data_IF_038142602227
#
_entry.id   IF_038142602227
#
_cell.length_a   1.000
_cell.length_b   1.000
_cell.length_c   1.000
_cell.angle_alpha   90.00
_cell.angle_beta   90.00
_cell.angle_gamma   90.00
#
_symmetry.space_group_name_H-M   'P 1'
#
loop_
_entity.id
_entity.type
_entity.pdbx_description
1 polymer ?
#
# COMPACT_ATOMS: atom_id res chain seq x y z
N UNK A 1 -12.56 5.23 10.74
CA UNK A 1 -11.85 5.16 10.78
C UNK A 1 -11.31 5.17 9.87
N UNK A 2 -10.41 5.92 8.87
CA UNK A 2 -10.02 5.63 7.82
C UNK A 2 -8.37 5.24 8.07
N UNK A 3 -7.92 4.23 7.04
CA UNK A 3 -6.43 3.69 7.24
C UNK A 3 -6.09 3.92 6.08
N UNK A 4 -5.11 4.54 5.65
CA UNK A 4 -3.90 4.81 4.41
C UNK A 4 -3.30 3.85 3.49
N UNK A 5 -2.71 3.86 2.82
CA UNK A 5 -1.90 2.77 2.05
C UNK A 5 -0.41 3.56 2.50
N UNK A 6 0.26 2.83 1.40
CA UNK A 6 2.20 3.67 0.79
C UNK A 6 2.01 3.94 -0.39
N UNK A 7 2.39 4.76 -0.72
CA UNK A 7 3.73 5.68 0.39
C UNK A 7 2.55 6.78 0.95
N UNK A 8 1.86 6.75 1.44
CA UNK A 8 0.45 7.80 1.51
C UNK A 8 0.49 8.15 3.46
N UNK A 9 0.18 8.77 3.70
CA UNK A 9 -0.60 9.58 5.41
C UNK A 9 -1.90 9.55 5.19
N UNK A 10 -1.69 9.83 6.67
CA UNK A 10 -3.10 10.34 7.15
C UNK A 10 -3.44 11.60 6.49
N UNK A 11 -3.09 12.46 5.74
CA UNK A 11 -2.88 13.59 4.96
C UNK A 11 -3.49 13.21 3.96
N UNK A 12 -3.66 11.94 3.76
CA UNK A 12 -4.28 11.65 2.05
C UNK A 12 -5.71 11.68 2.22
N UNK A 13 -6.35 11.49 3.25
CA UNK A 13 -7.95 11.94 3.42
C UNK A 13 -8.24 12.86 3.88
N UNK A 14 -7.39 14.34 3.81
CA UNK A 14 -7.58 15.61 3.98
C UNK A 14 -8.95 16.01 3.16
N UNK A 15 -9.25 15.85 1.96
CA UNK A 15 -10.50 16.29 1.24
C UNK A 15 -11.28 15.34 1.54
N UNK A 16 -11.21 14.71 1.73
CA UNK A 16 -12.60 13.22 2.15
C UNK A 16 -13.57 13.77 3.80
N UNK A 17 -12.46 13.97 4.57
CA UNK A 17 -12.67 14.24 6.24
C UNK A 17 -13.64 15.26 6.01
N UNK A 18 -13.73 16.73 5.44
CA UNK A 18 -14.70 17.59 5.95
C UNK A 18 -15.97 16.89 5.66
N UNK A 19 -16.43 16.23 4.29
CA UNK A 19 -17.42 15.85 3.51
C UNK A 19 -18.48 15.07 4.76
N UNK A 20 -17.60 14.16 5.03
CA UNK A 20 -17.42 13.03 6.28
C UNK A 20 -18.36 13.48 7.40
N UNK A 21 -17.60 14.50 7.82
CA UNK A 21 -17.93 15.12 9.38
C UNK A 21 -18.91 16.12 9.10
N UNK A 22 -19.42 16.70 7.89
CA UNK A 22 -20.02 17.54 7.38
C UNK A 22 -21.89 16.69 7.66
N UNK A 23 -21.23 15.55 7.01
CA UNK A 23 -22.21 14.14 7.01
C UNK A 23 -22.55 13.65 8.43
N UNK A 24 -21.88 14.31 9.56
CA UNK A 24 -22.28 14.03 10.65
C UNK A 24 -21.12 12.83 11.53
N UNK A 25 -20.20 12.32 10.84
CA UNK A 25 -19.36 11.87 11.79
C UNK A 25 -18.47 11.98 12.29
N UNK A 26 -17.84 11.60 13.43
CA UNK A 26 -16.61 12.09 13.87
C UNK A 26 -15.46 11.16 13.34
N UNK A 27 -14.46 11.82 12.14
CA UNK A 27 -13.68 11.14 11.48
C UNK A 27 -12.06 11.07 12.23
N UNK A 28 -11.49 9.69 12.09
CA UNK A 28 -10.67 9.89 12.45
C UNK A 28 -9.31 8.97 11.60
N UNK A 29 -7.63 9.70 11.43
CA UNK A 29 -7.62 9.16 10.02
C UNK A 29 -6.34 9.13 11.04
N UNK A 30 -5.38 8.22 11.22
CA UNK A 30 -4.00 7.80 11.83
C UNK A 30 -2.93 7.52 10.97
N UNK A 31 -1.43 8.01 10.96
CA UNK A 31 -0.73 7.60 10.54
C UNK A 31 -0.38 6.08 10.68
N UNK A 32 -0.45 5.52 10.39
CA UNK A 32 -0.43 3.86 10.45
C UNK A 32 0.80 3.98 11.28
N UNK A 33 1.21 2.45 11.96
CA UNK A 33 2.46 1.73 12.55
C UNK A 33 3.55 2.10 11.19
N UNK A 34 4.78 2.47 11.29
CA UNK A 34 5.36 2.52 10.49
C UNK A 34 5.30 4.11 9.98
N UNK A 35 4.65 4.70 9.39
CA UNK A 35 4.70 6.13 9.01
C UNK A 35 4.54 7.05 9.55
N UNK A 36 4.76 8.05 9.31
CA UNK A 36 5.05 9.59 9.69
C UNK A 36 5.21 9.73 10.80
N UNK A 37 4.57 10.49 11.85
CA UNK A 37 4.83 10.98 12.71
C UNK A 37 4.33 9.75 13.90
N UNK A 38 3.71 8.70 13.70
CA UNK A 38 3.78 7.49 14.43
C UNK A 38 4.66 7.14 15.12
N UNK A 39 5.12 6.99 16.72
CA UNK A 39 6.65 6.82 17.33
C UNK A 39 6.03 5.46 17.50
N UNK A 40 7.09 4.65 18.25
CA UNK A 40 6.70 3.37 19.51
C UNK A 40 7.32 1.69 18.70
N UNK A 41 7.88 2.47 17.11
CA UNK A 41 8.02 1.28 16.31
C UNK A 41 9.90 1.03 16.21
N UNK A 42 10.38 0.16 15.50
CA UNK A 42 11.96 0.17 15.16
C UNK A 42 12.22 0.28 14.06
N UNK A 43 12.53 0.69 13.54
CA UNK A 43 13.54 1.25 12.01
C UNK A 43 14.14 -0.01 11.66
N UNK A 44 14.72 -0.80 12.33
CA UNK A 44 15.62 -1.34 12.36
C UNK A 44 15.37 -2.74 11.52
N UNK A 45 16.16 -2.68 10.54
CA UNK A 45 15.80 -3.57 9.13
C UNK A 45 16.12 -5.06 9.85
N UNK A 46 16.85 -5.65 10.76
CA UNK A 46 16.67 -6.76 11.23
C UNK A 46 15.79 -6.96 12.53
N UNK A 47 15.19 -6.13 12.72
CA UNK A 47 14.80 -5.98 14.16
C UNK A 47 13.73 -7.19 13.96
N UNK A 48 12.93 -7.45 15.32
CA UNK A 48 11.49 -8.05 15.03
C UNK A 48 10.45 -7.73 14.38
N UNK A 49 9.58 -8.20 13.16
CA UNK A 49 8.68 -7.57 12.38
C UNK A 49 7.52 -8.14 12.98
N UNK A 50 7.44 -9.02 14.11
CA UNK A 50 5.93 -9.11 14.55
C UNK A 50 5.40 -8.10 14.90
N UNK A 51 5.93 -6.72 15.86
CA UNK A 51 4.93 -5.78 15.57
C UNK A 51 4.04 -5.21 14.46
N UNK A 52 4.63 -5.79 13.51
CA UNK A 52 3.96 -5.41 12.19
C UNK A 52 2.70 -6.56 11.63
N UNK A 53 2.56 -7.32 12.14
CA UNK A 53 1.67 -8.60 11.83
C UNK A 53 0.48 -8.03 11.72
N UNK A 54 -0.64 -8.54 10.94
CA UNK A 54 -1.70 -7.91 10.63
C UNK A 54 -2.97 -7.62 12.12
N UNK A 55 -2.40 -8.96 12.77
CA UNK A 55 -3.57 -8.72 14.35
C UNK A 55 -2.92 -7.53 15.30
N UNK A 56 -1.08 -7.38 15.00
CA UNK A 56 -0.67 -6.05 15.64
C UNK A 56 -1.67 -4.73 15.40
N UNK A 57 -1.76 -4.30 13.73
CA UNK A 57 -2.13 -3.62 13.12
C UNK A 57 -3.84 -3.50 13.95
N UNK A 58 -4.01 -4.04 13.57
CA UNK A 58 -5.79 -4.26 14.68
C UNK A 58 -6.18 -3.76 15.67
N UNK A 59 -4.70 -3.76 16.22
CA UNK A 59 -4.93 -3.74 17.96
C UNK A 59 -4.36 -2.33 18.04
N UNK A 60 -3.71 -1.62 16.94
CA UNK A 60 -3.40 -0.54 16.79
C UNK A 60 -4.54 0.41 16.84
N UNK A 61 -5.15 -0.07 15.40
CA UNK A 61 -6.88 0.71 15.21
C UNK A 61 -7.72 0.50 16.27
N UNK A 62 -7.79 -0.42 16.97
CA UNK A 62 -8.32 -1.01 18.14
C UNK A 62 -8.44 0.77 18.82
N UNK A 63 -6.92 0.44 19.67
CA UNK A 63 -6.32 1.69 20.38
C UNK A 63 -6.50 3.54 19.93
N UNK A 64 -6.58 3.20 18.66
CA UNK A 64 -6.76 4.63 18.19
C UNK A 64 -8.05 4.85 18.57
N UNK A 65 -9.47 4.29 18.20
CA UNK A 65 -10.20 4.34 18.65
C UNK A 65 -10.62 4.64 19.92
N UNK A 66 -10.20 3.94 21.14
CA UNK A 66 -10.09 3.58 22.46
C UNK A 66 -9.64 4.96 23.11
N UNK A 67 -8.31 5.54 22.45
CA UNK A 67 -8.12 7.05 22.50
C UNK A 67 -9.13 8.09 22.47
N UNK A 68 -9.57 7.92 21.34
CA UNK A 68 -10.75 8.93 21.28
C UNK A 68 -11.93 8.78 21.91
N UNK A 69 -12.05 8.00 22.64
CA UNK A 69 -13.41 7.76 23.77
C UNK A 69 -14.62 7.07 22.92
N UNK A 70 -14.17 6.53 21.74
CA UNK A 70 -15.09 5.83 21.46
C UNK A 70 -15.21 4.09 21.78
N UNK A 71 -16.11 3.52 21.73
CA UNK A 71 -16.28 1.98 22.05
C UNK A 71 -16.43 1.23 20.61
N UNK A 72 -16.99 1.43 19.35
CA UNK A 72 -17.20 1.43 18.40
C UNK A 72 -16.92 2.56 17.17
N UNK A 73 -16.96 2.17 15.77
CA UNK A 73 -16.51 2.99 14.80
C UNK A 73 -18.21 2.47 13.73
N UNK A 74 -18.62 3.26 13.17
CA UNK A 74 -19.51 3.02 12.24
C UNK A 74 -18.67 2.43 10.78
N UNK A 75 -18.14 2.84 10.60
CA UNK A 75 -17.12 2.17 9.58
C UNK A 75 -15.23 1.99 9.71
N UNK A 76 -14.49 1.06 9.43
CA UNK A 76 -13.63 1.52 8.89
C UNK A 76 -13.04 1.17 7.38
N UNK A 77 -12.70 2.24 6.98
CA UNK A 77 -12.26 2.19 5.58
C UNK A 77 -10.66 2.24 5.58
N UNK A 78 -10.27 1.43 4.40
CA UNK A 78 -8.77 1.55 4.05
C UNK A 78 -8.75 1.23 2.83
N UNK A 79 -7.25 2.15 2.28
CA UNK A 79 -7.09 2.52 1.17
C UNK A 79 -5.54 1.81 0.72
N UNK A 80 -5.69 0.83 -0.17
CA UNK A 80 -4.05 0.12 -0.37
C UNK A 80 -3.92 -1.06 0.43
N UNK A 81 -2.66 -0.50 1.23
CA UNK A 81 -2.05 -1.18 2.19
C UNK A 81 -3.50 -1.47 3.77
N UNK A 82 -4.22 -0.29 3.52
CA UNK A 82 -4.82 -0.12 4.72
C UNK A 82 -6.03 -0.81 4.74
N UNK A 83 -6.49 -1.22 3.07
CA UNK A 83 -7.53 -1.73 2.42
C UNK A 83 -7.04 -3.51 2.86
N UNK A 84 -5.94 -3.35 3.25
CA UNK A 84 -5.73 -5.36 3.72
C UNK A 84 -5.97 -4.86 5.42
N UNK A 85 -5.84 -4.10 5.82
CA UNK A 85 -5.72 -3.92 7.66
C UNK A 85 -7.12 -3.63 7.78
N UNK A 86 -8.03 -3.07 7.45
CA UNK A 86 -9.53 -2.67 7.52
C UNK A 86 -10.50 -4.02 7.25
N UNK A 87 -10.19 -4.87 6.76
CA UNK A 87 -11.09 -5.95 6.42
C UNK A 87 -10.50 -6.97 8.19
N UNK A 88 -9.69 -7.27 8.29
CA UNK A 88 -8.89 -8.04 9.50
C UNK A 88 -9.52 -6.92 10.76
N UNK A 89 -9.72 -5.71 10.50
CA UNK A 89 -10.48 -4.85 11.76
C UNK A 89 -11.70 -5.68 11.88
N UNK A 90 -12.61 -5.84 10.68
CA UNK A 90 -14.29 -5.44 11.05
C UNK A 90 -14.32 -7.45 11.06
N UNK A 91 -13.33 -8.34 10.29
CA UNK A 91 -13.59 -9.55 10.73
C UNK A 91 -12.81 -10.26 12.22
N UNK A 92 -12.02 -9.90 12.86
CA UNK A 92 -11.70 -9.93 14.39
C UNK A 92 -12.88 -9.21 14.99
N UNK A 93 -12.97 -8.05 15.21
CA UNK A 93 -13.64 -7.26 16.01
C UNK A 93 -14.61 -6.53 15.34
N UNK A 94 -15.99 -7.51 15.16
CA UNK A 94 -17.38 -7.13 14.27
C UNK A 94 -17.87 -5.52 15.56
N UNK A 95 -17.53 -6.02 16.69
CA UNK A 95 -18.11 -5.48 17.92
C UNK A 95 -17.63 -3.87 17.91
N UNK A 96 -16.08 -3.46 17.56
CA UNK A 96 -15.85 -2.05 17.39
C UNK A 96 -15.79 -1.86 15.79
N UNK A 97 -16.10 -2.62 15.17
CA UNK A 97 -15.62 -2.34 13.76
C UNK A 97 -16.97 -2.88 13.26
N UNK A 98 -18.12 -2.10 12.49
CA UNK A 98 -19.20 -2.24 12.60
C UNK A 98 -19.47 -2.43 10.96
N UNK A 99 -18.79 -1.82 10.12
CA UNK A 99 -18.92 -2.18 8.79
C UNK A 99 -17.50 -1.83 7.98
N UNK A 100 -17.14 -1.75 6.85
CA UNK A 100 -15.88 -1.70 6.56
C UNK A 100 -15.90 -1.51 4.74
N UNK A 101 -14.78 -0.74 4.66
CA UNK A 101 -15.25 -0.32 2.83
C UNK A 101 -13.35 -0.57 2.63
N UNK A 102 -13.54 -0.98 1.35
CA UNK A 102 -12.06 -1.56 0.94
C UNK A 102 -12.30 -1.07 -0.27
N UNK A 103 -10.99 0.14 -0.49
CA UNK A 103 -10.80 0.66 -1.68
C UNK A 103 -8.67 0.09 -2.41
N UNK A 104 -9.48 -0.26 -3.44
CA UNK A 104 -7.67 -0.10 -4.40
C UNK A 104 -7.04 -1.66 -4.27
N UNK A 105 -7.05 -2.06 -2.93
CA UNK A 105 -6.55 -3.79 -3.06
C UNK A 105 -7.92 -4.63 -2.66
N UNK A 106 -8.19 -5.82 -3.33
CA UNK A 106 -9.11 -6.20 -2.63
C UNK A 106 -8.54 -7.62 -1.70
N UNK A 107 -9.50 -7.82 -0.67
CA UNK A 107 -9.21 -8.46 0.15
C UNK A 107 -9.69 -10.31 -0.43
N UNK A 108 -8.63 -10.83 0.02
CA UNK A 108 -8.54 -12.82 -0.61
C UNK A 108 -8.63 -13.53 0.32
N UNK A 109 -9.33 -12.76 1.60
CA UNK A 109 -10.18 -13.81 2.55
C UNK A 109 -9.19 -14.27 3.68
N UNK A 110 -9.21 -14.57 4.65
CA UNK A 110 -8.40 -15.29 5.80
C UNK A 110 -7.54 -16.62 5.30
N UNK A 111 -6.30 -16.90 5.07
CA UNK A 111 -5.60 -18.03 4.98
C UNK A 111 -6.62 -19.24 5.43
N UNK A 112 -6.12 -20.24 4.48
CA UNK A 112 -6.58 -21.35 4.78
C UNK A 112 -5.87 -22.26 6.23
N UNK A 113 -7.14 -22.34 7.25
CA UNK A 113 -5.77 -23.23 8.40
C UNK A 113 -6.63 -24.51 7.72
N UNK A 114 -5.14 -25.30 7.77
CA UNK A 114 -5.02 -26.54 7.60
C UNK A 114 -4.92 -27.35 8.78
N UNK A 115 -5.96 -28.51 9.09
CA UNK A 115 -5.99 -29.54 9.83
C UNK A 115 -4.25 -30.00 10.01
N UNK A 116 -4.25 -30.75 11.26
CA UNK A 116 -2.74 -31.27 11.52
C UNK A 116 -1.71 -30.67 11.25
N UNK A 117 -1.27 -29.09 11.00
CA UNK A 117 -0.14 -28.86 11.26
C UNK A 117 0.70 -29.18 11.87
N UNK A 118 1.10 -29.90 12.66
CA UNK A 118 1.90 -30.63 13.56
C UNK A 118 2.79 -31.71 12.64
N UNK A 119 2.02 -32.43 11.76
CA UNK A 119 2.46 -33.68 11.10
C UNK A 119 2.83 -33.24 9.64
N UNK A 120 1.81 -32.30 9.26
CA UNK A 120 2.45 -31.61 8.04
C UNK A 120 2.70 -29.86 8.15
N UNK A 121 3.70 -29.22 8.29
CA UNK A 121 4.03 -28.53 8.76
C UNK A 121 4.20 -27.57 6.92
N UNK A 122 3.46 -26.38 7.39
CA UNK A 122 3.11 -25.57 6.08
C UNK A 122 4.04 -25.52 4.88
N UNK A 123 4.09 -26.07 3.88
CA UNK A 123 4.74 -26.24 2.95
C UNK A 123 5.32 -24.39 2.64
N UNK A 124 6.48 -24.13 2.64
CA UNK A 124 6.83 -22.91 1.91
C UNK A 124 6.85 -22.67 0.92
N UNK A 125 5.33 -22.57 0.22
CA UNK A 125 5.70 -22.79 -1.42
C UNK A 125 6.22 -21.34 -2.03
N UNK A 126 7.39 -22.07 -2.43
CA UNK A 126 8.41 -21.26 -3.00
C UNK A 126 7.58 -20.53 -4.32
N UNK A 127 7.26 -19.40 -4.38
CA UNK A 127 6.56 -18.69 -5.22
C UNK A 127 7.02 -18.68 -6.51
N UNK A 128 7.52 -19.47 -7.56
CA UNK A 128 7.45 -19.35 -8.99
C UNK A 128 7.86 -18.10 -9.25
N UNK A 129 6.59 -17.49 -9.78
CA UNK A 129 6.76 -15.94 -10.15
C UNK A 129 7.97 -14.77 -10.04
N UNK A 130 8.44 -15.15 -9.17
CA UNK A 130 9.86 -14.09 -8.85
C UNK A 130 11.19 -15.25 -10.03
N UNK A 131 10.89 -15.98 -9.99
CA UNK A 131 11.93 -16.84 -10.75
C UNK A 131 11.71 -16.63 -12.41
N UNK A 132 10.56 -16.59 -12.51
CA UNK A 132 9.58 -16.98 -13.79
C UNK A 132 9.95 -15.59 -14.44
N UNK A 133 9.30 -14.16 -13.70
CA UNK A 133 9.63 -12.75 -14.25
C UNK A 133 10.72 -12.57 -14.12
N UNK A 134 12.16 -12.95 -13.39
CA UNK A 134 13.60 -13.05 -13.76
C UNK A 134 14.17 -13.39 -15.53
N UNK A 135 13.38 -14.38 -15.25
CA UNK A 135 13.59 -15.69 -16.92
C UNK A 135 13.14 -14.81 -17.80
N UNK A 136 12.32 -13.60 -17.75
CA UNK A 136 11.80 -12.97 -19.22
C UNK A 136 12.58 -12.52 -20.04
N UNK A 137 12.72 -12.60 -21.52
CA UNK A 137 13.52 -11.52 -22.32
C UNK A 137 13.62 -10.30 -21.88
N UNK A 138 12.97 -9.62 -21.15
CA UNK A 138 13.20 -8.41 -20.19
C UNK A 138 13.30 -8.78 -18.70
N UNK A 139 14.12 -8.95 -18.31
CA UNK A 139 13.72 -9.67 -17.02
C UNK A 139 13.33 -8.86 -15.81
N UNK A 140 12.27 -9.06 -15.01
CA UNK A 140 11.44 -8.21 -14.20
C UNK A 140 11.68 -8.85 -12.80
N UNK A 141 11.22 -8.00 -11.67
CA UNK A 141 10.95 -8.27 -10.43
C UNK A 141 9.20 -7.46 -9.88
N UNK A 142 8.96 -8.12 -9.36
CA UNK A 142 7.43 -7.73 -8.59
C UNK A 142 8.25 -6.67 -7.29
N UNK A 143 7.58 -5.49 -7.26
CA UNK A 143 7.79 -4.40 -6.46
C UNK A 143 7.65 -4.47 -5.12
N UNK A 144 7.15 -5.44 -4.38
CA UNK A 144 7.17 -5.62 -3.37
C UNK A 144 8.33 -6.33 -2.77
N UNK A 145 8.42 -7.15 -3.88
CA UNK A 145 10.27 -7.82 -3.46
C UNK A 145 11.52 -6.45 -3.19
N UNK A 146 11.11 -5.89 -3.98
CA UNK A 146 12.16 -4.48 -3.42
C UNK A 146 12.20 -4.35 -2.71
N UNK A 147 10.82 -3.71 -2.12
CA UNK A 147 10.08 -2.69 -0.87
C UNK A 147 11.17 -3.87 0.11
N UNK A 148 10.81 -5.48 -0.07
CA UNK A 148 11.61 -5.67 1.30
C UNK A 148 13.08 -5.80 1.16
N UNK A 149 13.99 -5.05 0.21
CA UNK A 149 15.31 -5.22 0.18
C UNK A 149 15.75 -4.13 1.40
N UNK A 150 16.99 -4.19 1.65
CA UNK A 150 17.61 -3.26 2.64
C UNK A 150 17.36 -1.92 2.24
N UNK A 151 18.00 -1.88 0.60
CA UNK A 151 18.17 -0.78 0.02
C UNK A 151 17.47 0.42 -0.21
N UNK A 152 16.07 -0.79 -0.48
CA UNK A 152 14.58 0.02 -1.09
C UNK A 152 14.46 1.20 -0.21
N UNK A 153 14.35 1.71 0.60
CA UNK A 153 14.14 2.73 1.90
C UNK A 153 15.13 4.09 1.43
N UNK A 154 16.09 3.59 1.35
CA UNK A 154 17.37 4.81 1.35
C UNK A 154 17.35 4.94 -0.45
N UNK A 155 17.18 4.63 -1.13
CA UNK A 155 16.99 4.68 -2.46
C UNK A 155 16.03 5.57 -2.96
N UNK A 156 14.86 5.07 -2.10
CA UNK A 156 13.44 6.20 -2.27
C UNK A 156 13.61 7.34 -1.80
N UNK A 157 13.97 7.27 -0.57
CA UNK A 157 13.82 8.51 0.06
C UNK A 157 15.02 9.42 -0.41
N UNK A 158 16.28 9.27 -0.90
CA UNK A 158 17.34 9.78 -1.48
C UNK A 158 17.77 9.80 -2.79
N UNK A 159 16.74 9.50 -3.61
CA UNK A 159 16.14 9.62 -4.85
C UNK A 159 16.90 10.41 -5.53
N UNK A 160 17.49 10.41 -6.92
CA UNK A 160 18.51 11.82 -7.64
C UNK A 160 17.82 12.68 -8.00
N UNK A 161 16.46 12.96 -8.24
CA UNK A 161 15.20 13.46 -8.56
C UNK A 161 14.89 14.36 -7.30
N UNK A 162 15.18 14.06 -6.05
CA UNK A 162 14.55 14.46 -4.96
C UNK A 162 13.66 13.69 -4.68
N UNK A 163 12.71 13.89 -3.57
CA UNK A 163 11.73 13.21 -2.83
C UNK A 163 10.63 13.88 -3.43
N UNK A 164 10.28 14.97 -3.52
CA UNK A 164 9.26 15.18 -4.54
C UNK A 164 8.75 14.66 -5.90
N UNK A 165 9.93 14.82 -6.62
CA UNK A 165 9.74 14.50 -8.24
C UNK A 165 9.55 13.16 -8.12
N UNK A 166 10.60 12.35 -7.47
CA UNK A 166 10.36 10.73 -7.39
C UNK A 166 8.32 10.71 -6.51
N UNK A 167 8.16 11.36 -6.16
CA UNK A 167 6.89 10.83 -5.52
C UNK A 167 5.85 10.97 -6.80
N UNK A 168 6.08 12.51 -7.46
CA UNK A 168 4.95 12.69 -8.65
C UNK A 168 5.12 12.05 -9.62
N UNK A 169 6.56 11.64 -9.98
CA UNK A 169 6.03 10.37 -11.14
C UNK A 169 5.66 9.32 -10.52
N UNK A 170 5.89 9.07 -9.39
CA UNK A 170 5.23 7.94 -8.26
C UNK A 170 3.54 7.87 -9.04
N UNK A 171 3.24 9.10 -8.33
CA UNK A 171 1.45 8.98 -8.36
C UNK A 171 1.54 9.02 -9.72
N UNK A 172 1.78 9.37 -10.68
CA UNK A 172 1.61 10.15 -12.04
C UNK A 172 0.88 9.31 -13.06
N UNK A 173 1.69 7.54 -13.09
CA UNK A 173 0.85 6.47 -13.53
C UNK A 173 -0.45 6.06 -13.02
N UNK A 174 -0.74 6.53 -11.44
CA UNK A 174 -1.83 6.04 -10.84
C UNK A 174 -3.15 7.21 -11.11
N UNK A 175 -2.51 8.31 -11.51
CA UNK A 175 -3.63 9.71 -11.60
C UNK A 175 -4.66 9.12 -12.89
N UNK A 176 -5.97 9.59 -12.57
CA UNK A 176 -6.96 8.98 -13.36
C UNK A 176 -7.09 10.46 -14.47
N UNK A 177 -6.05 10.81 -13.93
CA UNK A 177 -5.76 12.07 -15.33
C UNK A 177 -4.70 11.57 -16.32
N UNK A 178 -4.15 9.98 -16.05
CA UNK A 178 -2.95 10.13 -17.16
C UNK A 178 -3.98 9.35 -18.19
N UNK A 179 -3.95 9.59 -19.05
CA UNK A 179 -4.57 10.07 -20.53
C UNK A 179 -4.14 8.23 -21.01
N UNK A 180 -2.76 8.03 -20.65
CA UNK A 180 -2.12 6.25 -21.06
C UNK A 180 -2.98 5.04 -20.29
N UNK A 181 -3.65 5.74 -18.90
CA UNK A 181 -3.63 4.62 -18.13
C UNK A 181 -5.16 4.03 -18.36
N UNK A 182 -5.15 2.56 -19.32
CA UNK A 182 -5.94 1.74 -19.62
C UNK A 182 -6.10 0.74 -18.85
N UNK A 183 -7.00 0.45 -17.98
CA UNK A 183 -7.37 -0.62 -16.70
C UNK A 183 -7.75 -1.71 -17.67
N UNK A 184 -7.37 -2.95 -17.74
CA UNK A 184 -7.49 -3.92 -17.74
C UNK A 184 -7.26 -5.41 -17.22
N UNK A 185 -8.17 -6.52 -17.46
CA UNK A 185 -8.18 -7.30 -16.22
C UNK A 185 -6.80 -8.45 -16.29
N UNK A 186 -6.02 -9.06 -15.93
CA UNK A 186 -4.87 -10.01 -16.36
C UNK A 186 -5.89 -11.35 -16.23
N UNK A 187 -5.14 -12.32 -17.21
CA UNK A 187 -5.43 -13.47 -17.78
C UNK A 187 -5.29 -14.70 -16.10
N UNK A 188 -4.15 -14.32 -15.86
CA UNK A 188 -3.97 -14.88 -14.38
C UNK A 188 -2.89 -14.18 -13.79
N UNK A 189 -2.00 -15.32 -12.70
CA UNK A 189 -0.84 -15.10 -12.08
C UNK A 189 0.37 -15.26 -12.58
N UNK A 190 0.50 -14.61 -13.67
CA UNK A 190 1.47 -15.41 -14.60
C UNK A 190 2.63 -14.63 -14.73
N UNK A 191 4.35 -14.75 -14.74
CA UNK A 191 5.24 -14.03 -15.03
C UNK A 191 4.76 -12.97 -16.52
N UNK A 192 4.56 -13.71 -17.66
CA UNK A 192 3.87 -12.84 -18.84
C UNK A 192 2.96 -11.95 -18.65
N UNK A 193 1.83 -12.78 -17.69
CA UNK A 193 0.10 -11.69 -17.34
C UNK A 193 1.11 -10.77 -16.79
N UNK A 194 1.54 -10.43 -15.61
CA UNK A 194 2.38 -9.24 -14.82
C UNK A 194 2.97 -8.77 -14.94
N UNK A 195 4.19 -8.88 -16.47
CA UNK A 195 4.67 -7.80 -17.29
C UNK A 195 3.87 -7.25 -17.90
N UNK A 196 2.79 -7.07 -17.98
CA UNK A 196 1.98 -6.08 -18.73
C UNK A 196 1.30 -5.12 -17.35
N UNK A 197 2.12 -5.52 -16.61
CA UNK A 197 1.27 -3.83 -15.39
C UNK A 197 2.58 -3.17 -15.80
N UNK A 198 2.42 -2.05 -15.34
CA UNK A 198 3.07 -0.36 -15.15
C UNK A 198 4.10 -1.26 -14.72
N UNK A 199 5.43 -0.26 -14.90
CA UNK A 199 6.71 -0.87 -14.61
C UNK A 199 7.02 -0.56 -12.56
N UNK A 200 5.96 0.73 -12.55
CA UNK A 200 6.33 0.72 -11.17
C UNK A 200 6.01 -1.04 -10.06
N UNK A 201 5.03 -1.32 -11.22
CA UNK A 201 4.48 -2.75 -9.96
C UNK A 201 5.44 -3.54 -10.44
N UNK A 202 6.18 -3.97 -11.95
CA UNK A 202 6.76 -4.94 -12.42
C UNK A 202 7.73 -4.99 -13.02
N UNK A 203 9.16 -3.92 -11.96
CA UNK A 203 10.11 -3.43 -12.47
C UNK A 203 11.19 -4.29 -12.85
N UNK A 204 11.99 -3.53 -13.86
CA UNK A 204 13.02 -4.57 -14.55
C UNK A 204 13.70 -4.36 -13.31
N UNK A 205 14.87 -5.65 -13.58
CA UNK A 205 15.17 -6.51 -12.24
C UNK A 205 16.55 -5.75 -11.81
N UNK A 206 16.60 -4.87 -12.92
CA UNK A 206 18.49 -4.16 -12.41
C UNK A 206 18.38 -2.84 -12.14
N UNK A 207 17.01 -2.27 -11.98
CA UNK A 207 16.50 -0.58 -11.53
C UNK A 207 16.07 -0.83 -10.19
N UNK A 208 16.19 0.01 -9.57
CA UNK A 208 15.68 0.99 -8.08
C UNK A 208 14.17 1.58 -8.56
N UNK A 209 13.18 1.43 -7.63
CA UNK A 209 12.01 2.58 -7.76
C UNK A 209 12.40 4.01 -8.27
N UNK A 210 13.20 4.33 -7.70
CA UNK A 210 13.69 5.82 -8.30
C UNK A 210 13.94 5.66 -9.53
N UNK A 211 15.06 5.32 -9.98
CA UNK A 211 15.35 4.91 -11.51
C UNK A 211 13.58 4.63 -12.47
N UNK A 212 13.45 3.79 -12.37
CA UNK A 212 11.93 3.55 -12.67
C UNK A 212 10.87 4.01 -13.11
N UNK A 213 10.83 5.20 -11.80
CA UNK A 213 9.76 6.24 -12.04
C UNK A 213 10.43 7.28 -12.81
N UNK A 214 11.48 8.19 -12.72
CA UNK A 214 12.70 8.58 -13.26
C UNK A 214 11.92 8.39 -15.00
N UNK A 215 12.19 7.51 -15.68
CA UNK A 215 11.95 6.97 -17.17
C UNK A 215 10.56 7.20 -17.41
N UNK A 216 9.64 7.42 -16.46
CA UNK A 216 8.21 7.61 -17.10
C UNK A 216 7.82 9.34 -16.12
N UNK A 217 8.60 10.08 -16.02
CA UNK A 217 8.38 11.39 -15.63
C UNK A 217 6.91 12.43 -16.08
N UNK A 218 6.17 12.92 -15.86
CA UNK A 218 5.38 13.45 -16.40
C UNK A 218 6.05 15.02 -17.34
N UNK A 219 5.85 14.97 -18.54
CA UNK A 219 5.98 16.00 -19.33
C UNK A 219 5.98 17.34 -18.60
N UNK A 220 6.43 18.34 -18.48
CA UNK A 220 6.08 19.90 -18.64
C UNK A 220 4.41 20.08 -18.90
N UNK A 221 4.26 19.89 -20.05
CA UNK A 221 2.68 19.70 -20.54
C UNK A 221 1.67 19.15 -19.37
N UNK A 222 2.43 17.91 -19.36
CA UNK A 222 1.42 17.29 -18.52
C UNK A 222 1.44 17.33 -17.05
N UNK A 223 2.66 18.27 -16.35
CA UNK A 223 2.31 18.83 -15.38
C UNK A 223 1.39 20.20 -15.15
N UNK A 224 1.60 20.61 -16.05
CA UNK A 224 0.82 21.89 -16.21
C UNK A 224 -0.95 21.73 -16.65
N UNK A 225 -0.98 21.02 -16.91
CA UNK A 225 -2.26 20.24 -17.45
C UNK A 225 -3.45 19.42 -16.43
N UNK A 226 -2.27 18.99 -15.01
CA UNK A 226 -2.71 17.89 -13.95
C UNK A 226 -2.88 18.91 -12.97
N UNK A 227 -4.04 19.74 -13.12
CA UNK A 227 -4.81 20.98 -12.17
C UNK A 227 -4.35 20.24 -10.53
N UNK A 228 -4.48 18.91 -9.89
CA UNK A 228 -4.57 18.64 -8.60
C UNK A 228 -3.17 18.25 -8.00
N UNK A 229 -2.16 18.47 -8.88
CA UNK A 229 -1.13 18.53 -8.35
C UNK A 229 -0.47 19.76 -8.19
N UNK A 230 -0.50 20.99 -7.62
CA UNK A 230 -0.35 22.23 -7.71
C UNK A 230 1.11 22.23 -7.32
N UNK A 231 2.20 22.85 -7.54
CA UNK A 231 3.56 22.83 -7.47
C UNK A 231 3.95 23.31 -5.55
N UNK A 232 2.74 23.39 -4.50
CA UNK A 232 2.44 23.75 -3.93
C UNK A 232 1.96 22.42 -2.53
N UNK A 233 1.29 21.55 -3.26
CA UNK A 233 0.11 20.56 -2.35
C UNK A 233 1.49 19.43 -1.61
#
# INVERSE_FOLDING_TARGET
LLLHGFPELAYSWRKVMPALAAAGYHVIAPDQRGYGRTTGWSADYDGDLHPFRLMNLVRDAMGVVFAFGHHSVEAVVGHDFGAIVAPWCALSRPDVFRSVVIMSAPFAGTPAIPFDTVNHPARVTDDPVHRDLAALPRPRKHYQWYYATRAANADMHGAPQGLHDFLRAYYHHKSADWTANAPHPLQGWTATELAKLPTYYVMDRDKTMAQTVAEEMPSAIEIAANRWLPDNA
#
